data_IF_237477651981
#
_entry.id   IF_237477651981
#
_cell.length_a   1.000
_cell.length_b   1.000
_cell.length_c   1.000
_cell.angle_alpha   90.00
_cell.angle_beta   90.00
_cell.angle_gamma   90.00
#
_symmetry.space_group_name_H-M   'P 1'
#
loop_
_entity.id
_entity.type
_entity.pdbx_description
1 polymer ?
#
# COMPACT_ATOMS: atom_id res chain seq x y z
N UNK A 1 50.93 60.95 30.85
CA UNK A 1 50.57 61.21 29.22
C UNK A 1 49.59 59.69 28.80
N UNK A 2 48.04 59.71 29.32
CA UNK A 2 47.52 58.38 29.24
C UNK A 2 46.75 58.51 27.61
N UNK A 3 47.07 56.91 27.56
CA UNK A 3 46.54 57.08 25.88
C UNK A 3 44.95 56.37 26.00
N UNK A 4 44.10 57.88 25.48
CA UNK A 4 42.89 57.47 24.87
C UNK A 4 42.49 57.10 24.01
N UNK A 5 42.93 56.18 23.41
CA UNK A 5 42.41 55.51 22.01
C UNK A 5 41.24 54.39 22.26
N UNK A 6 39.95 55.18 22.54
CA UNK A 6 39.19 53.90 22.82
C UNK A 6 38.88 53.39 21.52
N UNK A 7 38.94 52.36 20.59
CA UNK A 7 38.15 51.91 19.83
C UNK A 7 37.26 51.67 19.55
N UNK A 8 35.91 52.28 19.05
CA UNK A 8 34.03 51.85 19.07
C UNK A 8 34.10 50.58 18.08
N UNK A 9 34.15 49.38 18.90
CA UNK A 9 33.96 48.37 17.64
C UNK A 9 32.28 48.50 17.26
N UNK A 10 32.09 48.68 16.22
CA UNK A 10 31.20 48.58 15.66
C UNK A 10 30.25 47.31 16.03
N UNK A 11 29.26 47.68 16.25
CA UNK A 11 28.08 46.58 16.73
C UNK A 11 27.24 46.07 15.27
N UNK A 12 27.99 44.34 15.25
CA UNK A 12 27.58 44.03 14.24
C UNK A 12 26.05 43.99 13.76
N UNK A 13 25.42 44.88 13.05
CA UNK A 13 23.96 44.69 12.50
C UNK A 13 23.31 42.77 12.79
N UNK A 14 22.47 43.05 13.99
CA UNK A 14 21.75 42.00 13.91
C UNK A 14 21.11 40.99 12.49
N UNK A 15 22.12 39.47 12.28
CA UNK A 15 21.61 39.08 11.43
C UNK A 15 20.03 38.72 11.43
N UNK A 16 19.28 39.22 10.60
CA UNK A 16 17.61 38.88 10.87
C UNK A 16 17.47 37.66 9.97
N UNK A 17 17.03 36.69 11.05
CA UNK A 17 16.31 35.26 10.43
C UNK A 17 15.80 35.44 9.59
N UNK A 18 15.59 35.42 8.20
CA UNK A 18 14.37 35.48 7.31
C UNK A 18 13.54 34.60 7.78
N UNK A 19 12.48 34.26 8.09
CA UNK A 19 11.27 33.05 8.46
C UNK A 19 11.39 32.38 7.16
N UNK A 20 12.00 30.60 7.36
CA UNK A 20 12.24 30.04 6.16
C UNK A 20 10.47 29.91 5.78
N UNK A 21 10.39 29.63 4.43
CA UNK A 21 8.79 29.60 3.80
C UNK A 21 8.19 28.98 4.14
N UNK A 22 6.90 28.80 4.38
CA UNK A 22 5.87 28.13 5.33
C UNK A 22 6.03 26.94 4.93
N UNK A 23 5.59 25.88 5.11
CA UNK A 23 5.22 24.53 5.56
C UNK A 23 4.23 24.32 4.39
N UNK A 24 4.66 23.31 3.16
CA UNK A 24 3.52 23.23 1.90
C UNK A 24 2.59 22.18 2.47
N UNK A 25 1.74 22.79 2.22
CA UNK A 25 0.19 21.65 2.49
C UNK A 25 0.72 20.06 2.09
N UNK A 26 0.48 19.47 2.76
CA UNK A 26 0.11 18.00 2.38
C UNK A 26 -0.63 17.37 1.62
N UNK A 27 -1.02 17.91 0.61
CA UNK A 27 -2.49 17.66 -0.19
C UNK A 27 -2.88 16.55 -0.66
N UNK A 28 -1.68 15.84 -1.35
CA UNK A 28 -0.88 14.06 -1.76
C UNK A 28 -1.39 13.29 -0.67
N UNK A 29 -1.43 13.61 0.38
CA UNK A 29 -1.34 12.46 1.84
C UNK A 29 -2.96 12.47 2.40
N UNK A 30 -3.44 13.81 1.93
CA UNK A 30 -5.42 13.53 2.15
C UNK A 30 -5.73 12.80 0.80
N UNK A 31 -5.08 13.49 0.05
CA UNK A 31 -5.98 12.86 -1.04
C UNK A 31 -5.89 11.00 -0.85
N UNK A 32 -4.64 11.02 -0.67
CA UNK A 32 -4.48 9.16 -0.42
C UNK A 32 -5.29 8.50 1.10
N UNK A 33 -5.97 9.77 2.07
CA UNK A 33 -6.72 9.25 2.67
C UNK A 33 -8.11 9.21 2.71
N UNK A 34 -8.39 10.32 1.68
CA UNK A 34 -9.87 9.98 1.27
C UNK A 34 -10.03 8.22 0.01
N UNK A 35 -8.68 8.31 -0.89
CA UNK A 35 -9.01 6.95 -1.72
C UNK A 35 -8.79 5.92 -0.79
N UNK A 36 -7.88 5.83 0.70
CA UNK A 36 -8.14 4.79 1.56
C UNK A 36 -9.47 4.47 1.97
N UNK A 37 -9.98 5.85 2.28
CA UNK A 37 -11.53 5.30 3.07
C UNK A 37 -12.57 4.89 2.13
N UNK A 38 -12.59 5.29 0.96
CA UNK A 38 -13.35 5.20 0.20
C UNK A 38 -12.98 3.56 -0.26
N UNK A 39 -11.85 3.28 -0.73
CA UNK A 39 -11.48 1.87 -0.47
C UNK A 39 -11.82 0.54 0.09
N UNK A 40 -11.69 1.08 1.56
CA UNK A 40 -12.45 0.65 2.88
C UNK A 40 -13.46 0.15 2.84
N UNK A 41 -14.36 1.59 2.58
CA UNK A 41 -15.69 0.90 2.45
C UNK A 41 -16.52 -0.05 1.20
N UNK A 42 -15.98 0.23 0.39
CA UNK A 42 -15.78 -0.59 -0.98
C UNK A 42 -15.88 -2.56 -0.49
N UNK A 43 -14.21 -2.28 0.03
CA UNK A 43 -13.58 -3.82 0.77
C UNK A 43 -15.29 -4.17 1.58
N UNK A 44 -14.91 -3.51 2.52
CA UNK A 44 -15.92 -3.57 3.76
C UNK A 44 -17.37 -4.16 3.20
N UNK A 45 -18.29 -3.21 2.13
CA UNK A 45 -19.26 -3.61 1.72
C UNK A 45 -19.51 -4.69 0.89
N UNK A 46 -18.39 -5.36 0.14
CA UNK A 46 -18.06 -6.35 -0.59
C UNK A 46 -17.87 -7.24 0.23
N UNK A 47 -17.34 -7.48 1.40
CA UNK A 47 -17.00 -8.49 2.40
C UNK A 47 -18.33 -8.49 3.16
N UNK A 48 -18.74 -7.39 3.68
CA UNK A 48 -20.21 -7.19 4.54
C UNK A 48 -21.46 -7.95 3.63
N UNK A 49 -21.33 -7.85 2.05
CA UNK A 49 -22.44 -8.67 1.48
C UNK A 49 -22.38 -9.79 1.19
N UNK A 50 -20.89 -10.33 0.80
CA UNK A 50 -20.44 -11.71 1.12
C UNK A 50 -21.41 -12.73 2.77
N UNK A 51 -20.52 -12.24 3.87
CA UNK A 51 -20.90 -12.43 4.53
C UNK A 51 -22.22 -12.74 5.04
N UNK A 52 -23.46 -11.37 4.99
CA UNK A 52 -24.39 -11.48 5.38
C UNK A 52 -25.16 -12.43 4.33
N UNK A 53 -25.08 -13.25 3.36
CA UNK A 53 -25.48 -13.94 2.28
C UNK A 53 -25.14 -15.51 3.01
N UNK A 54 -23.82 -15.38 3.64
CA UNK A 54 -23.24 -16.59 4.20
C UNK A 54 -24.13 -17.36 5.32
N UNK A 55 -24.08 -16.09 6.31
CA UNK A 55 -25.20 -16.56 7.20
C UNK A 55 -27.00 -17.07 6.95
N UNK A 56 -27.22 -16.47 6.13
CA UNK A 56 -28.32 -16.54 5.72
C UNK A 56 -28.71 -18.01 4.37
N UNK A 57 -27.75 -18.52 4.51
CA UNK A 57 -27.65 -19.83 3.53
C UNK A 57 -28.11 -20.89 4.57
N UNK A 58 -28.15 -20.62 5.97
CA UNK A 58 -28.69 -21.46 7.02
C UNK A 58 -27.34 -22.64 7.73
N UNK A 59 -27.59 -23.48 8.25
CA UNK A 59 -27.07 -24.36 9.58
C UNK A 59 -25.65 -25.26 8.91
N UNK A 60 -26.03 -25.86 7.40
CA UNK A 60 -24.89 -26.18 6.78
C UNK A 60 -24.02 -24.90 5.96
N UNK A 61 -23.33 -24.35 6.66
CA UNK A 61 -22.63 -23.57 6.06
C UNK A 61 -21.34 -23.87 5.20
N UNK A 62 -21.10 -24.44 3.96
CA UNK A 62 -19.53 -25.01 3.53
C UNK A 62 -19.79 -26.46 3.37
N UNK A 63 -20.92 -27.18 2.86
CA UNK A 63 -20.33 -29.12 2.67
C UNK A 63 -20.46 -29.10 1.52
N UNK A 64 -20.71 -28.16 0.16
CA UNK A 64 -20.48 -28.36 -0.69
C UNK A 64 -20.28 -26.61 -1.70
N UNK A 65 -19.32 -25.81 -0.73
CA UNK A 65 -19.00 -24.32 -1.50
C UNK A 65 -17.93 -24.83 -2.73
N UNK A 66 -17.42 -25.89 -2.87
CA UNK A 66 -16.46 -25.87 -3.63
C UNK A 66 -16.89 -27.00 -4.81
N UNK A 67 -18.09 -27.92 -4.29
CA UNK A 67 -18.18 -29.48 -5.04
C UNK A 67 -17.20 -30.13 -5.12
N UNK A 68 -16.72 -30.06 -3.87
CA UNK A 68 -15.07 -30.85 -3.36
C UNK A 68 -13.93 -30.42 -4.77
N UNK A 69 -14.20 -29.07 -4.73
CA UNK A 69 -12.27 -28.42 -5.30
C UNK A 69 -11.08 -28.12 -4.45
N UNK A 70 -9.97 -28.70 -4.69
CA UNK A 70 -9.66 -28.65 -3.53
C UNK A 70 -8.96 -27.10 -3.85
N UNK A 71 -8.91 -26.05 -2.99
CA UNK A 71 -7.97 -24.27 -2.28
C UNK A 71 -6.72 -24.80 -2.48
N UNK A 72 -6.12 -24.28 -3.16
CA UNK A 72 -4.49 -24.56 -2.83
C UNK A 72 -4.16 -23.70 -1.95
N UNK A 73 -4.59 -24.03 -0.13
CA UNK A 73 -4.21 -23.22 0.47
C UNK A 73 -2.37 -22.47 0.70
N UNK A 74 -2.01 -23.60 0.67
CA UNK A 74 -0.49 -23.18 1.06
C UNK A 74 -0.03 -22.19 0.08
N UNK A 75 -0.20 -21.91 -1.34
CA UNK A 75 0.09 -20.97 -2.41
C UNK A 75 -0.84 -19.33 -2.05
N UNK A 76 -1.44 -19.66 -1.32
CA UNK A 76 -2.03 -18.30 -0.88
C UNK A 76 -1.61 -17.87 0.10
N UNK A 77 -1.39 -18.64 1.11
CA UNK A 77 -0.42 -18.29 2.36
C UNK A 77 1.22 -17.57 1.98
N UNK A 78 1.74 -18.44 0.83
CA UNK A 78 2.99 -17.87 0.41
C UNK A 78 3.16 -16.75 -0.28
N UNK A 79 1.58 -16.01 -0.98
CA UNK A 79 1.69 -15.07 -1.54
C UNK A 79 1.38 -13.75 -0.62
N UNK A 80 0.32 -14.12 0.46
CA UNK A 80 0.57 -13.06 2.00
C UNK A 80 2.05 -12.54 2.15
N UNK A 81 2.46 -13.94 2.88
CA UNK A 81 4.19 -13.57 3.32
C UNK A 81 4.92 -12.35 2.34
N UNK A 82 4.57 -13.19 1.18
CA UNK A 82 5.33 -12.13 -0.03
C UNK A 82 4.81 -11.07 0.04
N UNK A 83 3.52 -10.36 0.34
CA UNK A 83 3.08 -9.41 0.62
C UNK A 83 3.74 -8.60 1.68
N UNK A 84 3.21 -9.19 2.66
CA UNK A 84 3.81 -8.68 4.08
C UNK A 84 5.52 -8.21 4.04
N UNK A 85 6.20 -9.16 3.25
CA UNK A 85 7.59 -8.88 3.63
C UNK A 85 8.14 -7.47 2.24
N UNK A 86 7.18 -6.91 1.12
CA UNK A 86 6.69 -6.33 0.16
C UNK A 86 6.57 -4.62 1.45
N UNK A 87 5.45 -5.28 2.07
CA UNK A 87 5.51 -3.88 3.27
C UNK A 87 6.54 -3.38 3.83
N UNK A 88 7.50 -4.27 4.40
CA UNK A 88 8.59 -3.89 5.59
C UNK A 88 9.62 -3.42 4.17
N UNK A 89 9.21 -4.02 2.90
CA UNK A 89 10.88 -3.04 1.95
C UNK A 89 10.37 -2.35 1.30
N UNK A 90 9.20 -1.77 1.68
CA UNK A 90 8.59 -0.28 0.84
C UNK A 90 9.28 0.87 2.06
N UNK A 91 8.88 0.24 3.45
CA UNK A 91 9.11 0.85 4.59
C UNK A 91 11.00 1.06 4.33
N UNK A 92 11.43 0.41 4.36
CA UNK A 92 13.04 1.04 4.75
C UNK A 92 13.42 1.74 3.25
N UNK A 93 12.73 1.70 2.14
CA UNK A 93 13.19 2.65 0.90
C UNK A 93 12.24 4.11 1.39
N UNK A 94 11.20 4.23 2.40
CA UNK A 94 10.87 5.20 2.56
C UNK A 94 11.24 6.26 3.66
N UNK A 95 12.09 5.45 4.26
CA UNK A 95 13.30 5.34 5.68
C UNK A 95 14.85 5.99 4.66
N UNK A 96 15.05 5.17 3.83
CA UNK A 96 16.07 5.27 3.50
C UNK A 96 16.02 6.84 2.23
N UNK A 97 14.54 6.83 1.90
CA UNK A 97 14.64 8.36 1.17
C UNK A 97 14.63 9.52 2.16
N UNK A 98 14.03 9.54 3.47
CA UNK A 98 14.44 10.60 4.07
C UNK A 98 15.94 10.63 4.94
N UNK A 99 16.71 9.80 5.13
CA UNK A 99 18.33 10.08 4.74
C UNK A 99 19.00 10.54 3.16
N UNK A 100 18.08 10.66 2.26
CA UNK A 100 19.23 10.95 1.33
C UNK A 100 20.01 9.75 0.19
N UNK A 101 19.77 8.89 0.89
CA UNK A 101 20.30 7.29 0.75
C UNK A 101 19.36 6.91 -0.25
N UNK A 102 19.78 7.31 -2.26
CA UNK A 102 19.14 6.97 -3.19
C UNK A 102 19.27 5.66 -3.46
N UNK A 103 20.06 5.17 -3.41
CA UNK A 103 20.74 3.63 -4.04
C UNK A 103 19.65 2.75 -2.97
N UNK A 104 19.74 2.65 -1.79
CA UNK A 104 18.60 2.27 -0.97
C UNK A 104 17.59 2.50 -1.26
N UNK A 105 16.84 3.75 -1.44
CA UNK A 105 15.41 3.55 -2.15
C UNK A 105 15.19 2.88 -3.23
N UNK A 106 15.88 3.66 -4.04
CA UNK A 106 15.73 2.58 -5.61
C UNK A 106 15.67 1.11 -5.16
N UNK A 107 16.62 0.28 -4.43
CA UNK A 107 16.51 -1.19 -4.40
C UNK A 107 15.27 -1.76 -3.72
N UNK A 108 14.79 -0.67 -2.44
CA UNK A 108 13.66 -1.08 -1.70
C UNK A 108 12.47 -0.86 -2.60
N UNK A 109 12.15 0.14 -2.88
CA UNK A 109 11.18 0.23 -4.31
C UNK A 109 10.93 -0.74 -5.54
N UNK A 110 12.29 -1.34 -5.80
CA UNK A 110 12.26 -2.27 -7.09
C UNK A 110 11.93 -3.55 -6.30
N UNK A 111 12.52 -3.95 -5.28
CA UNK A 111 12.03 -5.13 -4.69
C UNK A 111 10.62 -5.44 -3.89
N UNK A 112 9.99 -4.48 -3.61
CA UNK A 112 8.63 -4.18 -3.15
C UNK A 112 7.61 -4.13 -4.67
N UNK A 113 8.10 -3.87 -5.69
CA UNK A 113 7.75 -4.07 -7.21
C UNK A 113 7.65 -5.33 -7.52
N UNK A 114 9.11 -5.83 -7.56
CA UNK A 114 9.15 -7.02 -8.34
C UNK A 114 8.45 -8.15 -7.51
N UNK A 115 8.15 -8.18 -5.68
CA UNK A 115 8.01 -8.93 -4.79
C UNK A 115 5.97 -8.96 -5.13
N UNK A 116 5.53 -7.81 -5.20
CA UNK A 116 4.08 -7.35 -5.68
C UNK A 116 3.77 -8.50 -6.83
N UNK A 117 4.71 -8.43 -8.01
CA UNK A 117 4.86 -8.94 -9.36
C UNK A 117 4.43 -10.43 -9.29
N UNK A 118 5.01 -10.99 -8.06
CA UNK A 118 5.52 -12.20 -7.73
C UNK A 118 4.37 -12.83 -6.84
N UNK A 119 3.53 -11.98 -6.15
CA UNK A 119 2.48 -12.28 -5.72
C UNK A 119 1.18 -12.43 -6.31
N UNK A 120 1.25 -10.98 -7.62
CA UNK A 120 0.20 -11.72 -8.74
C UNK A 120 0.11 -13.05 -9.75
N UNK A 121 1.88 -13.49 -9.82
CA UNK A 121 1.71 -14.48 -10.56
C UNK A 121 1.47 -15.30 -9.44
N UNK A 122 1.49 -15.63 -8.11
CA UNK A 122 1.44 -16.58 -7.26
C UNK A 122 -0.58 -17.10 -7.77
N UNK A 123 -0.80 -15.97 -7.15
CA UNK A 123 -2.60 -15.57 -7.40
C UNK A 123 -3.47 -16.32 -8.37
N UNK A 124 -2.48 -15.73 -9.52
CA UNK A 124 -3.35 -16.03 -11.06
C UNK A 124 -2.85 -17.67 -11.08
N UNK A 125 -1.61 -18.25 -10.94
CA UNK A 125 -1.59 -19.77 -10.93
C UNK A 125 -2.97 -20.32 -10.10
N UNK A 126 -2.63 -19.93 -8.57
CA UNK A 126 -4.07 -20.20 -8.07
C UNK A 126 -5.42 -20.36 -8.52
N UNK A 127 -5.96 -19.00 -8.87
CA UNK A 127 -7.10 -18.92 -9.61
C UNK A 127 -7.31 -19.97 -10.41
N UNK A 128 -6.10 -19.79 -11.17
CA UNK A 128 -6.42 -20.89 -12.36
C UNK A 128 -6.58 -22.25 -12.45
N UNK A 129 -6.03 -22.61 -10.84
CA UNK A 129 -6.25 -24.01 -10.35
C UNK A 129 -7.59 -24.54 -9.48
N UNK A 130 -7.89 -23.08 -9.46
CA UNK A 130 -9.00 -23.24 -8.98
C UNK A 130 -10.94 -23.09 -9.67
N UNK A 131 -10.20 -23.51 -10.95
CA UNK A 131 -11.39 -23.89 -11.68
C UNK A 131 -12.68 -22.57 -11.99
N UNK A 132 -12.97 -21.67 -11.11
CA UNK A 132 -13.91 -20.53 -10.92
C UNK A 132 -14.57 -20.72 -11.68
N UNK A 133 -15.57 -21.63 -12.31
CA UNK A 133 -16.73 -21.51 -13.29
C UNK A 133 -17.30 -20.30 -12.70
N UNK A 134 -17.13 -19.11 -13.45
CA UNK A 134 -18.39 -17.93 -13.23
C UNK A 134 -19.04 -18.12 -13.64
N UNK A 135 -20.27 -18.10 -12.92
CA UNK A 135 -22.05 -18.69 -13.09
C UNK A 135 -21.92 -20.02 -12.30
N UNK A 136 -21.40 -21.14 -12.03
CA UNK A 136 -21.67 -22.47 -11.37
C UNK A 136 -22.46 -22.27 -9.74
N UNK A 137 -22.54 -20.74 -9.38
CA UNK A 137 -23.27 -20.66 -7.94
C UNK A 137 -23.21 -19.17 -7.49
N UNK A 138 -24.09 -18.53 -7.04
CA UNK A 138 -24.24 -17.59 -6.36
C UNK A 138 -22.90 -16.93 -5.65
N UNK A 139 -22.40 -17.67 -4.37
CA UNK A 139 -21.64 -17.96 -3.88
C UNK A 139 -19.85 -17.94 -4.15
N UNK A 140 -19.56 -18.52 -5.58
CA UNK A 140 -18.35 -18.50 -6.46
C UNK A 140 -18.30 -17.16 -7.28
N UNK A 141 -19.65 -16.55 -7.50
CA UNK A 141 -19.69 -14.86 -8.39
C UNK A 141 -19.37 -14.20 -7.27
N UNK A 142 -20.00 -14.31 -6.25
CA UNK A 142 -19.75 -13.11 -4.91
C UNK A 142 -18.05 -13.41 -4.34
N UNK A 143 -17.35 -14.70 -4.39
CA UNK A 143 -15.97 -14.51 -3.77
C UNK A 143 -15.18 -14.31 -4.77
N UNK A 144 -15.14 -14.49 -6.17
CA UNK A 144 -14.66 -14.19 -7.34
C UNK A 144 -14.68 -12.65 -7.55
N UNK A 145 -16.08 -12.12 -7.13
CA UNK A 145 -16.10 -10.13 -6.98
C UNK A 145 -15.05 -9.43 -6.08
N UNK A 146 -15.80 -10.09 -4.68
CA UNK A 146 -14.46 -9.35 -3.73
C UNK A 146 -13.03 -9.95 -3.83
N UNK A 147 -13.05 -11.51 -4.27
CA UNK A 147 -11.18 -11.05 -4.78
C UNK A 147 -10.92 -10.28 -5.58
N UNK A 148 -11.59 -10.13 -7.03
CA UNK A 148 -10.88 -9.39 -8.36
C UNK A 148 -11.13 -7.67 -7.67
N UNK A 149 -11.92 -7.20 -6.66
CA UNK A 149 -11.86 -5.89 -6.34
C UNK A 149 -10.35 -5.67 -4.98
N UNK A 150 -10.36 -6.47 -4.49
CA UNK A 150 -8.74 -6.55 -3.86
C UNK A 150 -8.03 -6.83 -4.52
N UNK A 151 -7.93 -7.58 -5.75
CA UNK A 151 -6.81 -7.67 -6.72
C UNK A 151 -6.69 -5.89 -7.33
N UNK A 152 -7.46 -5.84 -7.52
CA UNK A 152 -8.30 -4.48 -8.83
C UNK A 152 -7.43 -2.96 -7.35
N UNK A 153 -7.08 -3.02 -6.74
CA UNK A 153 -7.13 -1.93 -5.38
C UNK A 153 -5.11 -2.29 -5.64
N UNK A 154 -4.68 -3.54 -5.37
CA UNK A 154 -3.48 -4.18 -5.09
C UNK A 154 -2.90 -3.40 -6.59
N UNK A 155 -3.57 -3.72 -7.41
CA UNK A 155 -3.19 -2.97 -9.25
C UNK A 155 -2.81 -1.71 -8.81
N UNK A 156 -3.94 -0.94 -8.60
CA UNK A 156 -4.24 0.52 -8.58
C UNK A 156 -2.58 0.68 -7.48
N UNK A 157 -2.37 0.33 -6.54
CA UNK A 157 -1.47 0.57 -5.51
C UNK A 157 -0.07 0.28 -5.92
N UNK A 158 -0.19 -0.79 -6.90
CA UNK A 158 1.55 -0.73 -7.76
C UNK A 158 1.56 0.42 -8.60
N UNK A 159 0.33 0.63 -9.56
CA UNK A 159 0.74 1.76 -10.48
C UNK A 159 1.18 3.43 -9.53
N UNK A 160 0.59 3.27 -8.50
CA UNK A 160 0.83 4.38 -7.63
C UNK A 160 2.38 4.60 -7.54
N UNK A 161 3.17 3.40 -6.47
CA UNK A 161 4.36 3.17 -6.06
C UNK A 161 4.99 3.49 -7.22
N UNK A 162 4.86 2.73 -8.38
CA UNK A 162 5.53 2.45 -9.49
C UNK A 162 5.35 4.27 -9.62
N UNK A 163 4.49 4.97 -10.26
CA UNK A 163 4.51 6.47 -10.59
C UNK A 163 5.55 7.26 -9.79
N UNK A 164 5.30 6.81 -8.27
CA UNK A 164 5.57 8.04 -7.32
C UNK A 164 7.33 7.25 -7.46
N UNK A 165 8.07 6.31 -7.18
CA UNK A 165 8.95 5.87 -7.38
C UNK A 165 9.10 6.57 -8.63
N UNK A 166 9.06 6.60 -9.87
CA UNK A 166 9.69 7.32 -11.31
C UNK A 166 9.77 8.70 -11.24
N UNK A 167 8.43 9.09 -9.95
CA UNK A 167 8.77 10.52 -9.78
C UNK A 167 9.55 11.29 -9.57
N UNK A 168 10.62 10.18 -8.41
CA UNK A 168 11.27 10.51 -7.21
C UNK A 168 13.05 10.23 -8.30
N UNK A 169 12.85 10.08 -9.41
CA UNK A 169 14.29 10.18 -10.42
C UNK A 169 14.32 10.84 -11.35
N UNK A 170 12.66 11.88 -11.40
CA UNK A 170 12.24 13.04 -12.31
C UNK A 170 13.23 14.33 -11.97
N UNK A 171 14.20 14.37 -10.56
CA UNK A 171 14.71 15.80 -10.39
C UNK A 171 13.51 16.85 -9.93
N UNK A 172 12.19 16.86 -9.04
CA UNK A 172 12.08 17.78 -8.51
C UNK A 172 12.83 18.11 -7.17
N UNK A 173 14.00 18.60 -6.87
CA UNK A 173 15.15 19.13 -5.53
C UNK A 173 14.58 19.76 -4.86
N UNK A 174 13.62 19.51 -4.11
CA UNK A 174 13.67 20.60 -2.60
C UNK A 174 13.51 19.54 -1.47
N UNK A 175 13.31 19.94 -0.19
CA UNK A 175 13.74 19.42 0.82
C UNK A 175 13.16 18.25 1.69
N UNK A 176 11.59 17.98 0.70
CA UNK A 176 10.29 17.60 1.15
C UNK A 176 10.20 16.18 0.49
N UNK A 177 10.88 15.29 0.12
CA UNK A 177 11.40 14.04 -0.75
C UNK A 177 10.62 13.38 -0.30
N UNK A 178 10.28 12.97 1.15
CA UNK A 178 9.73 11.99 1.44
C UNK A 178 8.08 11.90 1.75
N UNK A 179 7.52 13.13 1.68
CA UNK A 179 6.10 13.36 1.81
C UNK A 179 5.16 12.23 0.70
N UNK A 180 5.49 12.78 -0.58
CA UNK A 180 4.82 11.38 -1.85
C UNK A 180 4.95 10.56 -1.67
N UNK A 181 6.46 9.97 -1.48
CA UNK A 181 6.70 8.78 -1.41
C UNK A 181 6.01 7.52 -0.34
N UNK A 182 5.74 8.58 0.95
CA UNK A 182 5.13 8.23 1.99
C UNK A 182 3.77 7.83 1.94
N UNK A 183 3.30 8.94 0.96
CA UNK A 183 1.97 8.62 0.71
C UNK A 183 1.40 7.31 -0.16
N UNK A 184 2.24 6.80 -1.14
CA UNK A 184 2.49 5.76 -1.82
C UNK A 184 2.70 4.62 -0.93
N UNK A 185 3.60 4.26 -0.30
CA UNK A 185 3.17 3.57 0.58
C UNK A 185 2.72 3.42 1.29
N UNK A 186 1.82 4.31 2.33
CA UNK A 186 0.75 4.03 2.88
C UNK A 186 -0.36 3.45 2.39
N UNK A 187 -0.58 3.78 1.24
CA UNK A 187 -1.91 3.88 -0.04
C UNK A 187 -1.55 1.90 -0.39
N UNK A 188 0.04 1.85 -0.28
CA UNK A 188 -0.19 -0.26 -0.44
C UNK A 188 -0.05 -1.02 0.38
N UNK A 189 0.37 0.00 1.66
CA UNK A 189 0.12 -0.99 3.07
C UNK A 189 -1.57 -1.18 3.13
N UNK A 190 -2.25 0.07 2.94
CA UNK A 190 -3.75 -0.62 2.78
C UNK A 190 -4.19 -1.40 1.59
N UNK A 191 -3.88 -1.13 1.08
CA UNK A 191 -4.48 -2.94 -0.48
C UNK A 191 -3.75 -3.75 0.23
N UNK A 192 -2.74 -3.83 0.83
CA UNK A 192 -2.26 -5.59 1.56
C UNK A 192 -3.22 -5.68 2.46
N UNK A 193 -3.66 -5.35 3.55
CA UNK A 193 -4.58 -5.38 4.75
C UNK A 193 -6.09 -5.40 3.92
N UNK A 194 -6.43 -4.85 2.99
CA UNK A 194 -7.68 -4.95 2.21
C UNK A 194 -7.61 -6.60 1.46
N UNK A 195 -6.13 -7.16 1.00
CA UNK A 195 -6.26 -8.49 1.00
C UNK A 195 -6.10 -9.84 1.59
N UNK A 196 -5.34 -9.40 2.57
CA UNK A 196 -5.19 -9.76 4.41
C UNK A 196 -6.41 -10.04 4.51
N UNK A 197 -7.52 -9.16 4.46
CA UNK A 197 -8.85 -8.90 4.85
C UNK A 197 -9.75 -9.89 4.04
N UNK A 198 -9.62 -9.52 2.92
CA UNK A 198 -10.19 -10.99 1.81
C UNK A 198 -9.47 -12.31 2.15
N UNK A 199 -8.55 -11.94 1.81
CA UNK A 199 -8.03 -13.98 1.89
C UNK A 199 -8.43 -14.62 3.10
N UNK A 200 -8.29 -13.70 4.68
CA UNK A 200 -9.15 -14.62 5.60
C UNK A 200 -10.21 -15.01 5.51
N UNK A 201 -11.12 -13.79 5.16
CA UNK A 201 -12.83 -13.89 4.66
C UNK A 201 -13.30 -15.06 3.99
N UNK A 202 -12.53 -15.14 2.75
CA UNK A 202 -12.72 -15.98 1.50
C UNK A 202 -12.35 -17.54 1.67
N UNK A 203 -10.85 -17.32 2.06
CA UNK A 203 -10.40 -18.62 1.93
C UNK A 203 -9.88 -19.23 3.47
N UNK A 204 -9.80 -18.69 4.69
CA UNK A 204 -9.90 -19.35 5.70
C UNK A 204 -11.61 -19.45 6.64
N UNK A 205 -11.74 -18.36 7.01
CA UNK A 205 -13.25 -18.83 7.16
C UNK A 205 -14.18 -19.46 6.25
N UNK A 206 -13.96 -20.83 6.24
CA UNK A 206 -14.67 -21.82 5.84
C UNK A 206 -15.98 -22.30 5.89
#
# INVERSE_FOLDING_TARGET
MADTTGTVEASQPGRYSVPGPPPRPRSQLVGTGFAIAAGAMAVAGALGHYMARRHASGIDPGHDWLAGQSVPNPQLVYALITLLVSVVTAHWAVWASGRGERGHTWVGMALTLVMGLAFFNMVMFSLNRMEFEIGSGEWATLAFAVTGLSLAILIVGMFYLGLMTLRSLGGSVGRDRSTPLGAAVFFWDFAVLAWAATWYVVYVVK
#
